data_IF_563119843780
#
_entry.id   IF_563119843780
#
_cell.length_a   1.000
_cell.length_b   1.000
_cell.length_c   1.000
_cell.angle_alpha   90.00
_cell.angle_beta   90.00
_cell.angle_gamma   90.00
#
_symmetry.space_group_name_H-M   'P 1'
#
loop_
_entity.id
_entity.type
_entity.pdbx_description
1 polymer ?
#
# COMPACT_ATOMS: atom_id res chain seq x y z
N UNK A 1 1.86 0.32 -9.31
CA UNK A 1 1.45 -0.52 -8.28
C UNK A 1 2.73 -1.42 -8.43
N UNK A 2 3.89 -1.54 -7.62
CA UNK A 2 5.15 -2.34 -7.58
C UNK A 2 4.66 -3.52 -6.54
N UNK A 3 4.97 -4.47 -7.08
CA UNK A 3 4.94 -5.86 -6.11
C UNK A 3 6.13 -6.63 -5.80
N UNK A 4 6.43 -6.49 -4.61
CA UNK A 4 8.28 -6.81 -4.36
C UNK A 4 8.11 -8.08 -3.12
N UNK A 5 9.14 -8.97 -3.69
CA UNK A 5 9.26 -10.37 -3.39
C UNK A 5 10.53 -10.56 -2.60
N UNK A 6 10.60 -10.02 -1.39
CA UNK A 6 11.49 -9.79 -0.30
C UNK A 6 11.31 -11.35 0.40
N UNK A 7 12.54 -11.45 1.36
CA UNK A 7 12.89 -12.58 2.45
C UNK A 7 12.71 -12.10 3.66
N UNK A 8 13.71 -10.48 4.21
CA UNK A 8 13.65 -9.86 5.56
C UNK A 8 13.36 -8.48 4.72
N UNK A 9 12.37 -7.85 5.40
CA UNK A 9 12.65 -5.95 4.61
C UNK A 9 11.66 -5.92 6.16
N UNK A 10 12.20 -4.41 6.57
CA UNK A 10 11.86 -4.06 7.38
C UNK A 10 10.42 -2.69 7.04
N UNK A 11 9.42 -3.32 8.06
CA UNK A 11 8.04 -2.12 7.08
C UNK A 11 8.73 -0.93 7.21
N UNK A 12 9.24 -0.31 7.49
CA UNK A 12 9.68 0.95 7.82
C UNK A 12 10.25 1.58 6.53
N UNK A 13 11.00 0.90 6.29
CA UNK A 13 11.99 0.62 5.01
C UNK A 13 10.89 0.83 3.70
N UNK A 14 9.73 0.04 3.74
CA UNK A 14 8.64 -0.03 2.78
C UNK A 14 8.15 0.92 2.63
N UNK A 15 7.47 2.04 4.17
CA UNK A 15 6.79 2.65 3.58
C UNK A 15 7.68 4.35 3.37
N UNK A 16 8.79 4.33 3.56
CA UNK A 16 9.56 5.52 3.01
C UNK A 16 9.72 5.85 1.92
N UNK A 17 9.87 4.09 1.37
CA UNK A 17 10.55 4.11 -0.37
C UNK A 17 8.84 4.53 -1.24
N UNK A 18 7.62 3.69 -0.79
CA UNK A 18 6.62 4.11 -0.86
C UNK A 18 5.84 5.61 -1.02
N UNK A 19 6.16 6.17 0.17
CA UNK A 19 5.61 7.55 0.01
C UNK A 19 7.17 8.45 -0.74
N UNK A 20 7.97 8.15 -0.28
CA UNK A 20 8.92 8.73 -1.60
C UNK A 20 8.65 8.42 -3.53
N UNK A 21 8.06 7.43 -3.34
CA UNK A 21 7.76 6.96 -4.90
C UNK A 21 6.66 7.79 -5.19
N UNK A 22 5.44 7.58 -4.56
CA UNK A 22 4.53 8.64 -4.53
C UNK A 22 4.63 9.65 -4.51
N UNK A 23 5.16 10.35 -3.41
CA UNK A 23 5.05 11.60 -4.24
C UNK A 23 6.35 12.37 -5.50
N UNK A 24 7.47 11.26 -5.99
CA UNK A 24 8.18 11.41 -7.51
C UNK A 24 7.40 11.23 -8.40
N UNK A 25 5.56 10.58 -8.20
CA UNK A 25 4.66 10.01 -9.79
C UNK A 25 3.53 11.02 -8.92
N UNK A 26 3.76 11.97 -7.95
CA UNK A 26 2.05 12.74 -7.89
C UNK A 26 0.89 11.98 -7.27
N UNK A 27 1.27 10.27 -6.53
CA UNK A 27 0.55 9.51 -6.15
C UNK A 27 -0.23 10.47 -4.91
N UNK A 28 -1.38 10.39 -4.71
CA UNK A 28 -1.73 10.38 -3.42
C UNK A 28 -1.52 9.98 -2.03
N UNK A 29 -1.17 8.40 -2.62
CA UNK A 29 -0.87 7.62 -1.24
C UNK A 29 0.28 6.51 -1.57
N UNK A 30 1.09 6.47 -0.81
CA UNK A 30 2.54 5.87 -0.66
C UNK A 30 1.95 4.48 -0.06
N UNK A 31 2.01 3.55 -0.73
CA UNK A 31 1.50 2.04 -0.44
C UNK A 31 2.42 1.19 -0.99
N UNK A 32 2.83 -0.34 -0.48
CA UNK A 32 3.67 -1.20 -0.99
C UNK A 32 2.67 -2.27 -0.85
N UNK A 33 2.95 -2.89 -1.81
CA UNK A 33 2.61 -3.85 -1.98
C UNK A 33 3.11 -5.49 -1.71
N UNK A 34 3.17 -6.41 -1.22
CA UNK A 34 4.12 -7.56 -0.92
C UNK A 34 3.22 -8.57 -0.84
N UNK A 35 3.78 -9.65 -1.20
CA UNK A 35 3.33 -11.38 -0.47
C UNK A 35 4.42 -11.78 -0.04
N UNK A 36 3.85 -12.88 0.70
CA UNK A 36 4.58 -13.54 1.42
C UNK A 36 5.58 -15.10 0.51
N UNK A 37 6.66 -14.62 0.49
CA UNK A 37 7.09 -16.00 -0.64
C UNK A 37 6.81 -17.06 -0.28
N UNK A 38 6.75 -17.72 -1.80
CA UNK A 38 6.10 -19.04 -1.71
C UNK A 38 4.79 -19.00 -1.54
N UNK A 39 3.79 -18.13 -1.65
CA UNK A 39 2.55 -17.93 -1.45
C UNK A 39 1.89 -17.38 -2.94
N UNK A 40 0.40 -17.56 -2.84
CA UNK A 40 -0.12 -17.07 -3.95
C UNK A 40 -0.66 -15.92 -3.83
N UNK A 41 -0.34 -15.35 -4.84
CA UNK A 41 -0.68 -13.60 -4.72
C UNK A 41 -2.48 -13.05 -3.75
N UNK A 42 -2.95 -14.15 -3.36
CA UNK A 42 -3.97 -13.86 -2.69
C UNK A 42 -3.73 -13.70 -1.33
N UNK A 43 -2.87 -14.12 -1.00
CA UNK A 43 -1.76 -13.67 0.52
C UNK A 43 -1.18 -12.59 0.61
N UNK A 44 -1.26 -11.63 -0.76
CA UNK A 44 -1.14 -10.43 -0.45
C UNK A 44 -1.29 -9.51 0.80
N UNK A 45 -0.50 -8.22 0.73
CA UNK A 45 -0.60 -7.50 2.05
C UNK A 45 -0.36 -6.22 1.55
N UNK A 46 -0.90 -5.43 1.72
CA UNK A 46 -0.42 -3.69 1.74
C UNK A 46 0.08 -3.11 2.95
N UNK A 47 1.19 -2.36 2.47
CA UNK A 47 1.49 -1.70 3.76
C UNK A 47 1.85 -0.35 3.44
N UNK A 48 1.70 0.37 4.46
CA UNK A 48 1.22 2.00 4.79
C UNK A 48 1.49 2.39 5.90
N UNK A 49 1.66 3.70 5.67
CA UNK A 49 1.45 4.31 7.23
C UNK A 49 0.40 5.18 8.09
N UNK A 50 -0.06 4.67 8.93
CA UNK A 50 -1.45 4.91 9.60
C UNK A 50 -2.28 6.30 8.82
N UNK A 51 -1.81 7.35 8.71
CA UNK A 51 -2.06 8.70 8.33
C UNK A 51 -2.72 8.18 6.95
N UNK A 52 -2.25 7.46 6.02
CA UNK A 52 -2.15 6.84 4.31
C UNK A 52 -3.21 5.88 4.76
N UNK A 53 -3.40 5.07 5.92
CA UNK A 53 -3.99 4.41 5.83
C UNK A 53 -5.39 4.92 6.33
N UNK A 54 -5.96 5.64 7.24
CA UNK A 54 -7.06 6.36 7.66
C UNK A 54 -7.69 7.06 6.27
N UNK A 55 -6.76 7.91 5.27
CA UNK A 55 -7.23 8.25 3.98
C UNK A 55 -7.91 7.43 3.15
N UNK A 56 -7.43 6.50 2.99
CA UNK A 56 -7.89 5.52 1.76
C UNK A 56 -8.92 4.27 2.01
N UNK A 57 -9.11 4.10 4.08
CA UNK A 57 -10.38 4.10 4.11
C UNK A 57 -11.76 5.04 3.73
N UNK A 58 -11.32 5.92 4.16
CA UNK A 58 -12.41 7.40 4.14
C UNK A 58 -12.55 7.02 2.53
N UNK A 59 -11.43 7.06 2.03
CA UNK A 59 -11.53 7.24 -0.07
C UNK A 59 -12.83 5.88 -0.55
N UNK A 60 -12.21 5.06 0.38
CA UNK A 60 -13.20 3.64 0.18
C UNK A 60 -14.51 3.38 0.52
N UNK A 61 -15.27 4.14 1.27
CA UNK A 61 -16.35 4.35 2.16
C UNK A 61 -17.06 5.22 1.29
N UNK A 62 -16.41 6.48 0.87
CA UNK A 62 -17.32 7.43 -0.44
C UNK A 62 -17.54 6.40 -1.61
N UNK A 63 -16.20 5.92 -1.92
CA UNK A 63 -16.37 5.00 -3.32
C UNK A 63 -17.65 3.84 -3.23
N UNK A 64 -18.01 3.62 -1.92
CA UNK A 64 -19.08 2.56 -2.21
C UNK A 64 -20.30 3.31 -1.88
N UNK A 65 -20.23 4.68 -1.05
CA UNK A 65 -21.79 5.57 -0.78
C UNK A 65 -22.04 5.94 -2.23
N UNK A 66 -20.90 6.66 -3.45
CA UNK A 66 -21.15 6.46 -4.72
C UNK A 66 -21.55 5.53 -5.76
N UNK A 67 -21.57 4.13 -5.08
CA UNK A 67 -22.01 2.92 -5.73
C UNK A 67 -23.28 2.32 -5.17
N UNK A 68 -24.37 3.39 -4.31
CA UNK A 68 -26.08 2.69 -4.64
C UNK A 68 -26.41 4.16 -5.13
#
# INVERSE_FOLDING_TARGET
MECKAKRSIRLADYIRQANKEADHAGFAYGVAVGKVPGRSVEDGYAVMDLVTCVRVLAALREAGERRR
#
